data_IF_471258060032
#
_entry.id   IF_471258060032
#
_cell.length_a   1.000
_cell.length_b   1.000
_cell.length_c   1.000
_cell.angle_alpha   90.00
_cell.angle_beta   90.00
_cell.angle_gamma   90.00
#
_symmetry.space_group_name_H-M   'P 1'
#
loop_
_entity.id
_entity.type
_entity.pdbx_description
1 polymer ?
#
# COMPACT_ATOMS: atom_id res chain seq x y z
N UNK A 1 -16.15 -8.70 0.55
CA UNK A 1 -15.63 -9.92 1.18
C UNK A 1 -14.96 -9.86 2.81
N UNK A 2 -14.76 -8.40 3.33
CA UNK A 2 -14.34 -8.47 4.86
C UNK A 2 -15.58 -7.94 5.67
N UNK A 3 -16.64 -8.20 4.90
CA UNK A 3 -17.84 -7.62 5.88
C UNK A 3 -18.26 -9.02 5.81
N UNK A 4 -18.21 -10.03 4.96
CA UNK A 4 -18.90 -11.32 4.78
C UNK A 4 -17.80 -12.33 6.20
N UNK A 5 -16.61 -11.51 6.76
CA UNK A 5 -15.74 -12.31 7.35
C UNK A 5 -14.97 -13.18 6.42
N UNK A 6 -14.84 -12.85 5.39
CA UNK A 6 -13.83 -12.86 4.23
C UNK A 6 -12.50 -12.55 4.55
N UNK A 7 -11.43 -13.37 3.92
CA UNK A 7 -10.03 -12.77 3.66
C UNK A 7 -9.87 -12.37 1.57
N UNK A 8 -9.97 -11.30 1.31
CA UNK A 8 -9.12 -11.11 -0.14
C UNK A 8 -8.18 -11.22 -0.26
N UNK A 9 -7.65 -11.67 -1.73
CA UNK A 9 -6.29 -12.02 -2.39
C UNK A 9 -6.42 -11.07 -3.73
N UNK A 10 -5.87 -10.01 -3.66
CA UNK A 10 -6.07 -9.46 -5.20
C UNK A 10 -5.22 -10.22 -5.89
N UNK A 11 -5.88 -9.94 -7.39
CA UNK A 11 -4.56 -10.87 -8.18
C UNK A 11 -5.14 -9.95 -9.08
N UNK A 12 -3.75 -9.53 -10.06
CA UNK A 12 -3.93 -9.09 -11.12
C UNK A 12 -4.14 -9.67 -12.54
N UNK A 13 -5.10 -9.46 -13.41
CA UNK A 13 -5.36 -10.03 -14.92
C UNK A 13 -3.84 -9.81 -15.60
N UNK A 14 -3.42 -9.30 -15.32
CA UNK A 14 -1.74 -8.73 -16.36
C UNK A 14 -0.66 -9.73 -15.89
N UNK A 15 -1.19 -10.29 -14.85
CA UNK A 15 0.22 -11.93 -14.66
C UNK A 15 -0.26 -12.68 -15.31
N UNK A 16 0.80 -13.71 -15.75
CA UNK A 16 0.36 -15.17 -16.37
C UNK A 16 -0.46 -15.95 -15.96
N UNK A 17 -1.23 -16.55 -16.72
CA UNK A 17 -2.16 -17.66 -16.15
C UNK A 17 -1.55 -18.93 -15.12
N UNK A 18 -0.83 -18.99 -15.31
CA UNK A 18 0.32 -20.23 -14.73
C UNK A 18 0.66 -19.56 -13.05
N UNK A 19 1.00 -18.14 -13.58
CA UNK A 19 1.27 -17.48 -11.85
C UNK A 19 -0.17 -17.20 -11.04
N UNK A 20 -1.34 -16.50 -11.87
CA UNK A 20 -2.18 -16.79 -10.49
C UNK A 20 -3.25 -18.11 -10.34
N UNK A 21 -2.74 -19.25 -11.16
CA UNK A 21 -3.41 -20.60 -10.74
C UNK A 21 -2.27 -20.98 -9.41
N UNK A 22 -0.62 -20.69 -9.59
CA UNK A 22 -0.51 -21.09 -8.40
C UNK A 22 -1.16 -20.00 -7.15
N UNK A 23 -1.11 -18.81 -7.64
CA UNK A 23 -1.42 -17.93 -6.10
C UNK A 23 -2.69 -18.08 -6.02
N UNK A 24 -3.42 -19.25 -6.52
CA UNK A 24 -4.93 -19.34 -5.74
C UNK A 24 -4.94 -20.31 -5.38
N UNK A 25 -4.29 -21.90 -5.98
CA UNK A 25 -3.59 -23.02 -5.19
C UNK A 25 -3.00 -22.91 -3.88
N UNK A 26 -2.29 -21.51 -3.73
CA UNK A 26 -1.60 -21.53 -2.27
C UNK A 26 -2.65 -21.18 -1.16
N UNK A 27 -3.25 -19.88 -1.77
CA UNK A 27 -3.92 -19.33 -0.48
C UNK A 27 -5.27 -19.82 -0.60
N UNK A 28 -5.22 -21.14 -1.54
CA UNK A 28 -6.92 -21.63 -1.01
C UNK A 28 -7.96 -20.95 -1.54
N UNK A 29 -7.88 -20.43 -2.71
CA UNK A 29 -9.06 -19.21 -2.98
C UNK A 29 -10.49 -20.12 -3.32
N UNK A 30 -11.76 -20.18 -2.86
CA UNK A 30 -12.72 -20.50 -2.35
C UNK A 30 -13.61 -19.65 -3.74
N UNK A 31 -13.37 -18.71 -3.81
CA UNK A 31 -14.45 -17.70 -5.09
C UNK A 31 -13.19 -16.55 -5.40
N UNK A 32 -13.71 -16.42 -6.71
CA UNK A 32 -12.85 -15.58 -7.72
C UNK A 32 -13.58 -14.71 -8.20
N UNK A 33 -13.76 -13.27 -7.90
CA UNK A 33 -14.76 -12.55 -8.32
C UNK A 33 -14.06 -11.30 -9.54
N UNK A 34 -14.46 -11.03 -10.33
CA UNK A 34 -14.54 -10.55 -11.47
C UNK A 34 -15.12 -9.15 -12.14
N UNK A 35 -14.23 -8.37 -12.55
CA UNK A 35 -15.22 -7.05 -12.69
C UNK A 35 -15.76 -7.22 -14.37
N UNK A 36 -15.69 -8.28 -15.20
CA UNK A 36 -15.60 -8.30 -16.76
C UNK A 36 -15.72 -10.29 -16.55
N UNK A 37 -16.66 -10.37 -17.64
CA UNK A 37 -16.89 -11.17 -18.26
C UNK A 37 -15.38 -12.06 -19.10
N UNK A 38 -14.20 -12.26 -18.11
CA UNK A 38 -13.09 -12.68 -18.91
C UNK A 38 -12.91 -14.10 -18.02
N UNK A 39 -13.15 -15.05 -19.40
CA UNK A 39 -13.12 -16.58 -19.26
C UNK A 39 -11.65 -17.11 -18.35
N UNK A 40 -10.90 -16.03 -18.84
CA UNK A 40 -9.30 -16.48 -18.54
C UNK A 40 -9.24 -16.30 -16.56
N UNK A 41 -9.84 -15.57 -16.25
CA UNK A 41 -9.55 -14.35 -14.68
C UNK A 41 -9.63 -16.20 -13.74
N UNK A 42 -10.67 -17.07 -14.31
CA UNK A 42 -11.16 -18.48 -13.40
C UNK A 42 -10.60 -19.72 -13.47
N UNK A 43 -10.12 -20.45 -13.03
CA UNK A 43 -9.38 -22.12 -12.47
C UNK A 43 -10.54 -22.50 -12.78
N UNK A 44 -10.64 -23.80 -13.61
CA UNK A 44 -11.44 -25.26 -13.54
C UNK A 44 -12.30 -25.48 -12.25
N UNK A 45 -11.61 -25.52 -11.47
CA UNK A 45 -11.71 -25.99 -9.94
C UNK A 45 -12.73 -25.20 -9.16
N UNK A 46 -12.55 -23.67 -9.21
CA UNK A 46 -12.92 -22.46 -8.64
C UNK A 46 -13.79 -21.89 -9.04
N UNK A 47 -15.10 -21.55 -8.56
CA UNK A 47 -15.84 -21.06 -8.78
C UNK A 47 -15.98 -19.38 -9.14
N UNK A 48 -15.89 -18.37 -10.12
CA UNK A 48 -15.87 -17.42 -10.53
C UNK A 48 -16.92 -16.68 -10.38
N UNK A 49 -17.78 -15.81 -9.77
CA UNK A 49 -18.95 -14.55 -9.72
C UNK A 49 -18.34 -13.50 -10.36
N UNK A 50 -18.96 -12.89 -10.74
CA UNK A 50 -19.15 -11.26 -11.80
C UNK A 50 -19.74 -10.45 -11.11
N UNK A 51 -19.14 -9.27 -10.45
CA UNK A 51 -19.44 -8.59 -9.90
C UNK A 51 -20.74 -8.10 -10.32
N UNK A 52 -21.51 -8.17 -11.28
CA UNK A 52 -23.23 -7.64 -11.46
C UNK A 52 -23.94 -8.76 -11.23
N UNK A 53 -23.66 -10.25 -10.63
CA UNK A 53 -24.22 -10.68 -9.82
C UNK A 53 -23.96 -10.73 -8.42
N UNK A 54 -22.95 -10.57 -8.18
CA UNK A 54 -22.57 -10.39 -6.95
C UNK A 54 -23.34 -8.85 -6.42
N UNK A 55 -23.57 -7.86 -6.63
CA UNK A 55 -24.38 -7.02 -6.45
C UNK A 55 -25.84 -7.28 -6.16
N UNK A 56 -26.54 -8.44 -7.59
CA UNK A 56 -28.25 -8.57 -7.35
C UNK A 56 -28.18 -9.57 -5.91
N UNK A 57 -27.63 -9.96 -5.40
CA UNK A 57 -27.90 -11.06 -4.09
C UNK A 57 -27.98 -10.02 -3.41
N UNK A 58 -28.73 -11.01 -2.18
CA UNK A 58 -29.38 -10.31 -1.15
C UNK A 58 -28.36 -9.95 0.10
N UNK A 59 -28.34 -8.54 0.97
CA UNK A 59 -27.30 -8.32 0.84
C UNK A 59 -27.29 -8.95 2.59
N UNK A 60 -26.55 -9.36 3.30
CA UNK A 60 -25.90 -9.55 4.53
C UNK A 60 -26.75 -8.71 5.66
N UNK A 61 -27.60 -9.07 6.57
CA UNK A 61 -28.30 -8.16 7.02
C UNK A 61 -27.03 -7.82 8.28
N UNK A 62 -25.96 -8.64 8.73
CA UNK A 62 -25.14 -8.20 9.56
C UNK A 62 -23.52 -8.18 9.38
N UNK A 63 -22.67 -7.37 9.13
CA UNK A 63 -21.31 -7.92 9.40
C UNK A 63 -20.75 -8.97 10.10
N UNK A 64 -20.23 -10.12 9.80
CA UNK A 64 -19.77 -11.54 10.26
C UNK A 64 -18.76 -10.45 11.88
N UNK A 65 -18.95 -10.57 12.80
CA UNK A 65 -17.73 -9.78 13.88
C UNK A 65 -16.66 -10.70 13.40
N UNK A 66 -15.63 -10.11 13.23
CA UNK A 66 -13.72 -10.74 13.18
C UNK A 66 -13.19 -10.04 14.26
N UNK A 67 -12.67 -11.18 15.03
CA UNK A 67 -11.27 -10.50 15.55
C UNK A 67 -10.19 -9.46 15.59
N UNK A 68 -9.65 -8.54 15.84
CA UNK A 68 -9.00 -7.64 15.00
C UNK A 68 -7.55 -8.18 14.43
N UNK A 69 -6.69 -9.40 15.11
CA UNK A 69 -6.19 -10.33 14.97
C UNK A 69 -6.31 -11.08 13.63
N UNK A 70 -7.37 -11.49 13.23
CA UNK A 70 -7.31 -12.35 12.32
C UNK A 70 -7.14 -11.40 11.11
N UNK A 71 -6.57 -12.39 10.01
CA UNK A 71 -6.26 -11.90 8.56
C UNK A 71 -7.60 -11.53 7.82
N UNK A 72 -6.99 -9.78 7.48
CA UNK A 72 -7.97 -8.98 6.66
C UNK A 72 -7.62 -9.21 5.02
N UNK A 73 -6.52 -9.67 4.34
CA UNK A 73 -5.98 -9.76 3.00
C UNK A 73 -4.65 -10.52 3.24
N UNK A 74 -4.54 -11.25 1.99
CA UNK A 74 -3.23 -12.00 1.70
C UNK A 74 -2.56 -11.27 0.47
N UNK A 75 -1.61 -10.40 0.26
CA UNK A 75 -0.69 -9.90 -0.77
C UNK A 75 0.42 -10.92 -1.24
N UNK A 76 0.79 -11.19 -2.57
CA UNK A 76 1.56 -11.95 -3.04
C UNK A 76 2.62 -11.34 -3.29
N UNK A 77 3.74 -11.17 -3.03
CA UNK A 77 5.37 -10.57 -4.00
C UNK A 77 5.72 -11.22 -4.43
N UNK A 78 6.80 -10.44 -4.95
CA UNK A 78 7.78 -11.97 -5.90
C UNK A 78 8.96 -11.83 -4.53
N UNK A 79 8.88 -13.82 -4.20
CA UNK A 79 9.92 -14.46 -3.91
C UNK A 79 11.39 -14.02 -4.44
N UNK A 80 12.20 -13.72 -3.78
CA UNK A 80 13.48 -13.72 -4.30
C UNK A 80 14.21 -15.12 -5.17
N UNK A 81 13.24 -16.23 -4.47
CA UNK A 81 13.58 -17.77 -5.64
C UNK A 81 12.76 -17.68 -6.47
N UNK A 82 11.66 -16.52 -7.20
CA UNK A 82 10.90 -16.13 -8.34
C UNK A 82 9.29 -16.89 -7.86
N UNK A 83 9.30 -17.95 -6.59
CA UNK A 83 8.15 -18.45 -6.03
C UNK A 83 6.95 -16.92 -5.22
N UNK A 84 5.50 -16.78 -5.32
CA UNK A 84 5.37 -15.75 -4.92
C UNK A 84 4.91 -16.29 -3.87
N UNK A 85 4.75 -15.40 -2.60
CA UNK A 85 4.83 -15.54 -1.05
C UNK A 85 3.80 -14.35 -0.69
N UNK A 86 3.20 -15.10 -0.07
CA UNK A 86 1.36 -14.28 0.44
C UNK A 86 1.58 -13.57 1.49
N UNK A 87 1.82 -12.72 2.19
CA UNK A 87 1.77 -11.95 3.11
C UNK A 87 0.45 -11.82 3.79
N UNK A 88 0.10 -12.63 5.21
CA UNK A 88 -0.77 -12.64 6.02
C UNK A 88 -0.89 -10.74 6.10
N UNK A 89 -2.00 -9.76 6.07
CA UNK A 89 -1.80 -8.95 7.90
C UNK A 89 -3.31 -9.26 8.07
N UNK A 90 -3.35 -8.44 9.26
CA UNK A 90 -4.59 -8.84 10.03
C UNK A 90 -4.92 -7.27 10.06
N UNK A 91 -6.77 -7.41 10.31
CA UNK A 91 -7.42 -6.12 10.36
C UNK A 91 -6.63 -5.13 11.22
N UNK A 92 -6.16 -5.18 12.37
CA UNK A 92 -5.18 -4.74 13.39
C UNK A 92 -4.09 -3.71 12.82
N UNK A 93 -3.35 -4.81 11.86
CA UNK A 93 -2.07 -4.39 11.36
C UNK A 93 -2.52 -3.23 10.68
N UNK A 94 -3.23 -3.57 9.17
CA UNK A 94 -3.74 -2.62 8.14
C UNK A 94 -4.22 -1.44 8.63
N UNK A 95 -5.36 -1.22 9.88
CA UNK A 95 -5.95 -0.72 10.40
C UNK A 95 -5.47 0.53 11.56
N UNK A 96 -4.31 0.39 12.10
CA UNK A 96 -3.10 1.23 12.86
C UNK A 96 -2.45 1.99 11.45
N UNK A 97 -2.17 1.73 10.84
CA UNK A 97 -1.10 1.89 9.92
C UNK A 97 -2.46 3.43 8.94
N UNK A 98 -3.23 2.65 8.61
CA UNK A 98 -5.05 3.76 8.08
C UNK A 98 -5.24 5.05 9.23
N UNK A 99 -5.33 4.60 10.43
CA UNK A 99 -5.27 5.46 11.33
C UNK A 99 -4.50 6.31 11.82
N UNK A 100 -2.80 5.84 11.69
CA UNK A 100 -1.91 6.68 12.00
C UNK A 100 -1.62 7.98 10.97
N UNK A 101 -1.98 7.40 9.57
CA UNK A 101 -1.67 8.36 8.54
C UNK A 101 -2.56 9.36 8.46
N UNK A 102 -4.11 9.14 9.07
CA UNK A 102 -5.32 10.21 8.90
C UNK A 102 -5.33 10.95 10.02
N UNK A 103 -4.73 10.34 11.08
CA UNK A 103 -4.06 11.60 12.29
C UNK A 103 -2.94 12.39 11.69
N UNK A 104 -1.88 11.73 11.58
CA UNK A 104 -0.71 13.00 11.35
C UNK A 104 -0.74 13.38 10.42
N UNK A 105 -1.42 13.47 8.93
CA UNK A 105 -1.69 14.10 8.17
C UNK A 105 -3.37 14.80 8.21
N UNK A 106 -4.00 14.59 8.99
CA UNK A 106 -5.12 15.33 8.97
C UNK A 106 -6.21 14.84 8.00
N UNK A 107 -6.42 13.87 7.88
CA UNK A 107 -7.03 13.26 6.66
C UNK A 107 -8.69 13.00 6.88
N UNK A 108 -9.33 13.66 6.10
CA UNK A 108 -10.75 13.78 6.42
C UNK A 108 -11.85 14.13 5.10
N UNK A 109 -13.24 14.31 5.56
CA UNK A 109 -14.09 14.64 4.58
C UNK A 109 -14.15 15.08 3.11
N UNK A 110 -13.07 16.02 3.17
CA UNK A 110 -12.72 16.96 2.00
C UNK A 110 -11.56 16.48 1.49
N UNK A 111 -11.11 15.16 1.62
CA UNK A 111 -9.60 14.98 1.13
C UNK A 111 -10.13 13.94 0.06
N UNK A 112 -9.87 14.35 -1.17
CA UNK A 112 -10.01 12.71 -2.17
C UNK A 112 -8.57 12.17 -3.06
N UNK A 113 -8.49 10.83 -2.81
CA UNK A 113 -7.12 10.17 -3.28
C UNK A 113 -7.62 9.97 -4.88
N UNK A 114 -6.65 10.21 -5.74
CA UNK A 114 -6.27 9.70 -6.98
C UNK A 114 -6.23 8.12 -6.60
N UNK A 115 -6.76 7.03 -6.87
CA UNK A 115 -6.83 5.58 -6.90
C UNK A 115 -5.42 5.33 -8.08
N UNK A 116 -4.75 5.74 -8.30
CA UNK A 116 -3.36 4.68 -8.61
C UNK A 116 -2.66 3.58 -8.76
N UNK A 117 -2.90 3.02 -7.24
CA UNK A 117 -2.20 1.89 -7.05
C UNK A 117 -3.08 0.82 -7.16
N UNK A 118 -2.64 -0.12 -8.11
CA UNK A 118 -3.29 -1.55 -8.60
C UNK A 118 -3.71 -2.69 -6.82
N UNK A 119 -4.43 -3.27 -6.81
CA UNK A 119 -5.35 -4.20 -6.00
C UNK A 119 -4.30 -4.93 -5.37
N UNK A 120 -3.54 -5.58 -6.43
CA UNK A 120 -2.72 -6.19 -5.63
C UNK A 120 -1.16 -5.63 -5.14
N UNK A 121 -1.20 -4.76 -5.24
CA UNK A 121 -0.20 -3.86 -4.12
C UNK A 121 -0.84 -3.10 -3.20
N UNK A 122 0.12 -3.17 -1.75
CA UNK A 122 -0.36 -2.49 -0.56
C UNK A 122 -0.62 -1.33 0.02
N UNK A 123 -0.33 -0.45 -1.27
CA UNK A 123 -1.04 1.19 -1.46
C UNK A 123 -2.08 1.45 -1.42
N UNK A 124 -2.58 0.46 -1.89
CA UNK A 124 -4.22 0.39 -2.55
C UNK A 124 -5.10 -0.04 -1.25
N UNK A 125 -4.60 -0.37 -0.35
CA UNK A 125 -5.54 -0.65 0.86
C UNK A 125 -5.45 0.82 1.67
N UNK A 126 -4.37 1.42 1.74
CA UNK A 126 -4.79 3.18 2.47
C UNK A 126 -5.85 3.85 1.44
N UNK A 127 -5.54 3.70 -0.10
CA UNK A 127 -6.38 4.54 -0.71
C UNK A 127 -7.61 4.16 -0.63
N UNK A 128 -8.02 3.16 0.03
CA UNK A 128 -9.55 2.59 -0.43
C UNK A 128 -9.63 2.56 1.41
N UNK A 129 -9.64 2.07 2.12
CA UNK A 129 -9.46 1.59 3.50
C UNK A 129 -9.65 2.82 4.38
N UNK A 130 -7.67 3.64 4.49
CA UNK A 130 -7.64 4.68 4.86
C UNK A 130 -8.24 6.02 4.66
N UNK A 131 -8.90 5.97 2.75
CA UNK A 131 -9.57 7.33 2.61
C UNK A 131 -11.10 7.31 3.30
N UNK A 132 -11.64 6.60 2.78
CA UNK A 132 -12.99 6.02 2.85
C UNK A 132 -13.59 6.14 4.44
N UNK A 133 -12.34 5.13 5.32
CA UNK A 133 -12.30 5.46 6.49
C UNK A 133 -12.61 7.03 7.43
N UNK A 134 -11.67 8.21 6.65
CA UNK A 134 -12.08 9.29 7.28
C UNK A 134 -13.10 9.93 6.43
N UNK A 135 -14.26 9.15 5.84
CA UNK A 135 -15.02 10.23 5.41
C UNK A 135 -14.55 10.77 3.72
N UNK A 136 -13.20 10.71 3.29
CA UNK A 136 -13.15 10.82 1.90
C UNK A 136 -13.78 10.30 1.25
N UNK A 137 -12.57 10.30 0.00
CA UNK A 137 -13.43 9.73 -1.46
C UNK A 137 -12.19 9.59 -2.33
N UNK A 138 -12.70 8.18 -3.20
CA UNK A 138 -11.55 7.60 -4.59
C UNK A 138 -12.50 8.54 -5.27
N UNK A 139 -10.95 8.59 -6.27
CA UNK A 139 -11.30 9.12 -7.87
C UNK A 139 -10.58 7.86 -8.46
N UNK A 140 -11.51 7.32 -9.41
CA UNK A 140 -11.07 5.98 -9.67
C UNK A 140 -10.09 6.59 -11.46
N UNK A 141 -9.34 5.63 -11.22
CA UNK A 141 -8.57 5.65 -12.55
C UNK A 141 -8.58 4.51 -13.78
N UNK A 142 -9.27 4.90 -14.61
CA UNK A 142 -9.35 3.60 -15.90
C UNK A 142 -8.20 2.92 -16.26
N UNK A 143 -7.88 1.85 -16.49
CA UNK A 143 -7.08 1.06 -16.76
C UNK A 143 -6.12 1.65 -18.05
N UNK A 144 -6.53 1.89 -18.86
CA UNK A 144 -6.07 2.93 -19.98
C UNK A 144 -4.60 3.95 -19.47
N UNK A 145 -5.63 4.78 -18.40
CA UNK A 145 -5.52 5.75 -17.76
C UNK A 145 -4.11 5.82 -16.82
N UNK A 146 -3.77 4.38 -16.27
CA UNK A 146 -2.79 4.04 -15.67
C UNK A 146 -1.12 4.68 -15.58
N UNK A 147 -0.96 5.03 -16.93
CA UNK A 147 0.11 5.36 -16.84
C UNK A 147 0.44 6.75 -17.95
N UNK A 148 -0.86 7.29 -17.52
CA UNK A 148 -1.16 8.40 -18.25
C UNK A 148 -1.15 9.51 -17.23
N UNK A 149 -0.10 11.15 -17.37
CA UNK A 149 -0.02 12.11 -16.65
C UNK A 149 -1.25 12.78 -16.84
N UNK A 150 -1.46 13.01 -18.28
CA UNK A 150 -2.73 13.88 -18.65
C UNK A 150 -3.92 13.60 -18.44
N UNK A 151 -4.31 12.16 -18.00
CA UNK A 151 -5.23 11.90 -17.76
C UNK A 151 -5.25 12.27 -15.98
N UNK A 152 -4.31 11.80 -15.48
CA UNK A 152 -4.18 12.11 -13.84
C UNK A 152 -4.39 13.54 -13.87
N UNK A 153 -3.98 14.75 -14.62
CA UNK A 153 -3.96 15.95 -13.79
C UNK A 153 -5.45 16.42 -14.45
N UNK A 154 -6.10 15.87 -15.39
CA UNK A 154 -7.88 16.01 -15.33
C UNK A 154 -8.52 15.82 -14.83
N UNK A 155 -8.38 14.65 -14.15
CA UNK A 155 -8.89 13.99 -13.14
C UNK A 155 -9.01 14.52 -11.79
N UNK A 156 -7.34 15.14 -11.35
CA UNK A 156 -6.91 15.98 -10.22
C UNK A 156 -7.60 17.00 -10.33
N UNK A 157 -8.20 17.83 -11.28
CA UNK A 157 -8.77 19.37 -11.40
C UNK A 157 -9.77 19.14 -11.46
N UNK A 158 -10.17 18.11 -12.49
CA UNK A 158 -11.74 18.01 -12.52
C UNK A 158 -12.63 17.28 -11.04
N UNK A 159 -11.81 16.43 -10.39
CA UNK A 159 -12.21 15.83 -8.76
C UNK A 159 -11.88 16.78 -7.43
N UNK A 160 -11.05 17.78 -7.88
CA UNK A 160 -10.52 18.71 -6.68
C UNK A 160 -9.48 17.32 -6.00
N UNK A 161 -9.06 16.33 -6.50
CA UNK A 161 -7.97 15.65 -5.96
C UNK A 161 -6.87 15.97 -4.73
N UNK A 162 -6.88 15.93 -3.28
CA UNK A 162 -6.14 16.58 -2.92
C UNK A 162 -4.96 15.21 -2.07
N UNK A 163 -4.82 14.47 -2.62
CA UNK A 163 -3.70 13.23 -1.78
C UNK A 163 -3.72 12.31 -3.01
N UNK A 164 -2.46 12.32 -2.80
CA UNK A 164 -1.64 11.27 -3.89
C UNK A 164 -0.73 10.49 -3.52
N UNK A 165 -0.42 9.43 -3.32
CA UNK A 165 -0.07 7.97 -2.93
C UNK A 165 0.57 6.63 -4.00
N UNK A 166 1.39 7.20 -4.21
CA UNK A 166 2.26 6.29 -5.56
C UNK A 166 3.71 5.77 -5.37
N UNK A 167 4.34 4.84 -6.07
CA UNK A 167 5.75 4.77 -6.34
C UNK A 167 6.41 6.14 -7.14
N UNK A 168 7.76 6.57 -6.43
CA UNK A 168 8.00 7.58 -6.87
C UNK A 168 8.45 7.58 -8.18
N UNK A 169 8.16 7.08 -9.60
CA UNK A 169 8.40 7.23 -10.37
C UNK A 169 6.90 7.76 -11.12
N UNK A 170 6.13 7.52 -10.73
CA UNK A 170 4.76 7.88 -11.15
C UNK A 170 4.18 9.26 -11.06
N UNK A 171 5.13 9.80 -9.65
CA UNK A 171 4.82 10.93 -8.94
C UNK A 171 5.77 11.71 -10.11
N UNK A 172 7.18 11.23 -9.98
CA UNK A 172 7.67 11.83 -11.34
C UNK A 172 7.67 12.27 -12.91
N UNK A 173 6.61 11.38 -13.56
CA UNK A 173 5.77 11.50 -14.64
C UNK A 173 4.54 12.47 -14.52
N UNK A 174 4.13 12.51 -13.34
CA UNK A 174 3.24 14.04 -13.01
C UNK A 174 4.08 14.99 -13.37
N UNK A 175 4.75 15.43 -12.17
CA UNK A 175 5.63 16.44 -12.37
C UNK A 175 6.60 17.11 -13.57
N UNK A 176 6.91 15.86 -14.72
CA UNK A 176 7.52 16.36 -15.69
C UNK A 176 6.39 16.88 -17.00
N UNK A 177 5.72 16.05 -16.91
CA UNK A 177 4.58 16.80 -16.84
C UNK A 177 3.70 18.51 -16.99
N UNK A 178 3.35 18.05 -15.83
CA UNK A 178 2.77 19.55 -15.56
C UNK A 178 4.18 21.03 -15.65
N UNK A 179 5.36 19.89 -15.61
CA UNK A 179 6.37 21.06 -15.82
C UNK A 179 6.48 21.93 -17.39
N UNK A 180 5.45 21.07 -18.58
CA UNK A 180 5.72 21.09 -19.98
C UNK A 180 4.65 21.83 -20.23
N UNK A 181 3.38 22.04 -19.45
CA UNK A 181 2.70 22.10 -19.87
C UNK A 181 1.60 22.97 -19.19
N UNK A 182 1.40 24.51 -18.85
CA UNK A 182 1.16 25.82 -18.01
C UNK A 182 -0.28 25.71 -17.10
N UNK A 183 -0.95 24.66 -18.20
CA UNK A 183 -2.34 24.85 -17.35
C UNK A 183 -2.50 23.65 -17.00
N UNK A 184 -1.45 22.43 -16.59
CA UNK A 184 -1.59 21.11 -15.90
C UNK A 184 -1.16 21.25 -14.64
N UNK A 185 -1.38 21.70 -13.74
CA UNK A 185 -1.21 21.92 -12.42
C UNK A 185 -1.55 21.28 -11.00
N UNK A 186 -1.01 20.81 -10.54
CA UNK A 186 -1.29 19.86 -9.53
C UNK A 186 -2.11 20.71 -8.20
N UNK A 187 -2.48 21.87 -8.14
CA UNK A 187 -2.44 23.04 -7.21
C UNK A 187 -3.23 22.10 -6.44
N UNK A 188 -4.02 21.55 -6.03
CA UNK A 188 -5.34 20.92 -5.38
C UNK A 188 -4.47 19.83 -4.20
N UNK A 189 -3.08 19.27 -4.60
CA UNK A 189 -2.67 17.94 -3.96
C UNK A 189 -2.22 19.07 -2.69
N UNK A 190 -2.40 18.52 -1.39
CA UNK A 190 -2.50 19.20 -0.62
C UNK A 190 -1.09 18.14 0.32
N UNK A 191 -1.09 16.76 -0.07
CA UNK A 191 -0.42 15.79 0.48
C UNK A 191 -0.05 14.62 -0.52
N UNK A 192 1.16 14.73 -0.76
CA UNK A 192 1.72 14.20 -1.64
C UNK A 192 2.68 12.73 -0.71
N UNK A 193 2.17 11.51 -0.74
CA UNK A 193 2.98 10.29 -0.13
C UNK A 193 3.33 9.21 -1.30
N UNK A 194 5.03 9.05 -1.19
CA UNK A 194 5.74 8.29 -1.85
C UNK A 194 6.51 7.27 -1.00
N UNK A 195 6.32 5.87 -1.89
CA UNK A 195 6.84 5.17 -1.35
C UNK A 195 7.38 3.95 -2.34
N UNK A 196 7.88 2.70 -1.80
CA UNK A 196 7.94 1.45 -2.23
C UNK A 196 9.25 1.61 -3.43
N UNK A 197 9.68 2.98 -3.22
CA UNK A 197 11.17 2.97 -4.36
C UNK A 197 12.01 4.36 -3.96
N UNK A 198 13.11 4.41 -4.21
CA UNK A 198 14.26 5.86 -3.97
C UNK A 198 13.03 6.60 -4.70
N UNK A 199 13.17 7.43 -3.50
CA UNK A 199 12.74 8.96 -3.96
C UNK A 199 13.85 10.17 -4.28
N UNK A 200 13.58 10.74 -5.25
CA UNK A 200 14.28 11.75 -6.14
C UNK A 200 14.59 12.91 -5.36
N UNK A 201 15.77 13.34 -5.04
CA UNK A 201 16.15 14.88 -4.56
C UNK A 201 15.42 15.67 -4.78
N UNK A 202 15.43 15.93 -5.94
CA UNK A 202 14.40 17.26 -6.15
C UNK A 202 12.70 17.04 -6.35
N UNK A 203 12.28 15.94 -6.33
CA UNK A 203 10.90 15.86 -6.47
C UNK A 203 10.11 16.88 -5.44
N UNK A 204 10.88 16.91 -3.97
CA UNK A 204 9.95 17.69 -2.88
C UNK A 204 9.86 19.12 -3.65
N UNK A 205 11.30 19.49 -4.03
CA UNK A 205 11.44 21.00 -4.67
C UNK A 205 10.60 21.42 -6.14
N UNK A 206 10.21 20.57 -6.95
CA UNK A 206 9.39 20.47 -8.03
C UNK A 206 8.35 20.26 -7.52
N UNK A 207 7.67 19.58 -6.54
CA UNK A 207 6.29 19.65 -5.91
C UNK A 207 6.03 21.05 -5.62
N UNK A 208 6.93 21.74 -4.73
CA UNK A 208 6.59 22.73 -4.14
C UNK A 208 7.09 23.89 -5.09
N UNK A 209 7.12 24.10 -6.39
CA UNK A 209 6.89 24.96 -7.23
C UNK A 209 5.44 25.28 -7.74
N UNK A 210 4.91 24.11 -7.69
CA UNK A 210 3.16 23.85 -7.72
C UNK A 210 2.41 24.27 -6.73
N UNK A 211 3.10 23.74 -5.27
CA UNK A 211 1.97 24.04 -4.03
C UNK A 211 2.98 24.00 -3.51
N UNK A 212 3.69 25.20 -2.86
CA UNK A 212 4.44 25.96 -2.16
C UNK A 212 4.01 25.30 -0.55
N UNK A 213 2.84 24.88 -0.09
CA UNK A 213 2.31 24.90 1.33
C UNK A 213 2.15 23.11 1.21
N UNK A 214 2.58 22.46 0.21
CA UNK A 214 2.10 20.96 0.25
C UNK A 214 2.97 20.09 0.67
N UNK A 215 2.23 19.03 1.62
CA UNK A 215 2.92 18.64 2.03
C UNK A 215 3.70 16.80 1.59
N UNK A 216 5.16 17.28 1.27
CA UNK A 216 5.75 16.09 0.71
C UNK A 216 5.94 15.25 1.60
N UNK A 217 5.49 13.60 1.42
CA UNK A 217 6.15 12.95 2.39
C UNK A 217 6.86 11.57 2.06
N UNK A 218 7.43 11.51 2.51
CA UNK A 218 8.64 10.21 2.37
C UNK A 218 8.09 8.87 2.99
N UNK A 219 8.02 7.87 2.52
CA UNK A 219 7.28 6.83 3.72
C UNK A 219 7.83 5.75 3.22
N UNK A 220 8.12 4.38 3.95
CA UNK A 220 8.73 3.18 3.45
C UNK A 220 8.25 2.50 4.66
N UNK A 221 8.81 1.18 4.15
CA UNK A 221 8.09 -0.31 4.54
C UNK A 221 8.57 -1.39 4.00
N UNK A 222 7.76 -2.49 4.49
CA UNK A 222 7.37 -3.71 3.73
C UNK A 222 6.27 -4.04 3.91
N UNK A 223 5.91 -5.01 2.99
CA UNK A 223 4.42 -5.47 2.84
C UNK A 223 4.37 -6.47 4.25
N UNK A 224 5.16 -6.89 4.50
CA UNK A 224 5.24 -7.58 5.93
C UNK A 224 5.30 -6.73 7.56
N UNK A 225 4.99 -5.31 7.32
CA UNK A 225 4.72 -4.16 8.34
C UNK A 225 3.41 -3.58 7.75
N UNK A 226 2.70 -4.28 7.18
CA UNK A 226 0.78 -3.55 6.66
C UNK A 226 0.98 -2.16 6.18
N UNK A 227 1.40 -1.92 5.03
CA UNK A 227 1.58 -0.82 3.77
C UNK A 227 3.35 -0.20 4.20
N UNK A 228 2.71 0.83 5.22
CA UNK A 228 3.76 1.50 5.79
C UNK A 228 4.43 1.34 7.00
N UNK A 229 5.12 1.15 7.60
CA UNK A 229 6.32 1.10 9.03
C UNK A 229 7.00 2.67 9.55
N UNK A 230 7.11 3.71 8.47
CA UNK A 230 7.22 4.78 8.60
C UNK A 230 6.69 6.16 7.47
N UNK A 231 7.31 7.18 8.40
CA UNK A 231 7.15 8.38 7.79
C UNK A 231 8.36 9.23 7.87
N UNK A 232 8.37 10.20 7.30
CA UNK A 232 9.30 11.37 7.11
C UNK A 232 8.88 12.35 6.12
N UNK A 233 7.98 13.63 6.99
CA UNK A 233 7.80 14.42 5.99
C UNK A 233 8.86 15.70 5.74
N UNK A 234 9.17 15.60 4.73
CA UNK A 234 10.65 16.84 3.72
C UNK A 234 9.61 17.76 3.83
N UNK A 235 10.70 19.24 4.19
CA UNK A 235 10.52 20.31 4.51
C UNK A 235 11.71 20.70 3.22
N UNK A 236 13.13 20.42 3.65
CA UNK A 236 13.75 20.83 2.66
C UNK A 236 14.68 19.51 2.30
N UNK A 237 15.49 19.97 1.50
CA UNK A 237 16.49 18.76 0.90
C UNK A 237 17.67 19.32 1.08
N UNK A 238 18.52 19.37 1.72
CA UNK A 238 19.86 19.88 2.47
C UNK A 238 21.01 19.41 1.01
N UNK A 239 21.89 20.19 0.66
CA UNK A 239 23.05 19.66 -0.35
C UNK A 239 23.71 18.63 -0.03
N UNK A 240 23.79 18.34 0.62
CA UNK A 240 24.49 17.32 1.58
C UNK A 240 24.14 15.59 1.82
N UNK A 241 22.74 15.77 1.22
CA UNK A 241 22.09 14.44 1.75
C UNK A 241 22.58 14.02 0.41
N UNK A 242 22.49 12.68 0.46
CA UNK A 242 22.71 11.45 -0.74
C UNK A 242 21.23 10.83 -0.59
N UNK A 243 20.57 10.95 0.11
CA UNK A 243 18.83 10.11 -0.20
C UNK A 243 18.01 11.26 0.63
N UNK A 244 16.48 10.85 0.64
CA UNK A 244 15.62 11.38 1.50
C UNK A 244 15.89 10.16 2.25
N UNK A 245 16.10 10.91 3.93
CA UNK A 245 15.78 9.72 4.77
C UNK A 245 14.77 8.81 5.11
N UNK A 246 15.14 7.79 5.63
CA UNK A 246 13.93 6.30 5.70
C UNK A 246 12.99 6.96 6.69
N UNK A 247 12.93 7.85 7.40
CA UNK A 247 12.07 8.67 8.43
C UNK A 247 12.05 7.51 10.11
N UNK A 248 11.11 8.02 10.56
CA UNK A 248 10.72 7.83 11.59
C UNK A 248 9.47 6.37 11.66
N UNK A 249 9.48 5.63 12.54
CA UNK A 249 7.94 4.71 12.55
C UNK A 249 7.36 5.10 12.86
N UNK A 250 5.72 4.35 12.37
CA UNK A 250 4.73 5.39 13.08
C UNK A 250 4.21 4.67 13.89
N UNK A 251 3.14 5.12 14.33
CA UNK A 251 2.50 5.11 16.37
C UNK A 251 2.18 3.26 16.02
N UNK A 252 2.99 3.04 17.30
CA UNK A 252 2.81 1.43 17.45
C UNK A 252 3.46 0.39 16.06
N UNK A 253 4.55 1.56 15.98
CA UNK A 253 5.84 0.42 15.82
C UNK A 253 6.71 0.82 16.05
N UNK A 254 7.84 0.07 15.84
CA UNK A 254 9.26 0.53 16.19
C UNK A 254 10.38 -0.12 15.10
N UNK A 255 11.24 0.45 15.61
CA UNK A 255 12.63 -0.21 14.71
C UNK A 255 13.86 -0.23 15.98
N UNK A 256 14.31 -1.62 15.20
CA UNK A 256 16.01 -2.01 15.72
C UNK A 256 16.54 -2.07 14.61
N UNK A 257 18.10 -1.28 14.57
CA UNK A 257 19.02 -1.89 13.70
C UNK A 257 20.24 -2.37 14.13
N UNK A 258 20.47 -3.60 13.62
CA UNK A 258 21.03 -4.83 14.32
C UNK A 258 22.46 -5.25 13.59
N UNK A 259 23.05 -5.93 14.56
CA UNK A 259 24.26 -6.52 13.67
C UNK A 259 23.94 -7.60 13.49
N UNK A 260 25.13 -8.90 13.10
CA UNK A 260 24.91 -10.14 12.50
C UNK A 260 24.07 -10.83 13.71
N UNK A 261 24.47 -10.78 14.73
CA UNK A 261 24.12 -11.64 16.09
C UNK A 261 22.82 -10.61 16.49
N UNK A 262 22.28 -10.02 16.23
CA UNK A 262 20.74 -9.68 16.76
C UNK A 262 20.81 -8.80 17.42
N UNK A 263 22.18 -8.12 17.70
CA UNK A 263 22.23 -6.79 19.10
C UNK A 263 21.84 -5.80 18.43
N UNK A 264 21.34 -4.53 19.50
CA UNK A 264 21.33 -3.46 18.65
C UNK A 264 22.51 -2.72 18.27
N UNK A 265 22.60 -2.22 17.31
CA UNK A 265 24.20 -1.07 16.70
C UNK A 265 23.83 -0.03 17.34
N UNK A 266 25.51 0.72 17.90
CA UNK A 266 25.43 1.85 18.17
C UNK A 266 24.56 3.15 17.10
N UNK A 267 24.35 3.98 16.93
CA UNK A 267 24.34 5.38 16.53
C UNK A 267 25.35 5.74 15.17
N UNK A 268 24.80 5.67 14.13
CA UNK A 268 25.69 5.64 13.00
C UNK A 268 26.66 4.76 12.76
N UNK A 269 26.09 3.58 13.30
CA UNK A 269 27.11 2.03 12.88
C UNK A 269 25.74 1.34 11.84
N UNK A 270 26.13 1.11 10.70
CA UNK A 270 25.08 1.06 9.42
C UNK A 270 25.18 -1.09 10.08
N UNK A 271 24.05 -1.43 10.27
CA UNK A 271 22.93 -2.74 10.39
C UNK A 271 22.04 -3.21 9.93
N UNK A 272 21.42 -4.38 10.11
CA UNK A 272 20.20 -4.92 9.45
C UNK A 272 18.98 -3.83 10.13
N UNK A 273 17.88 -3.82 9.31
CA UNK A 273 16.51 -3.31 9.95
C UNK A 273 15.46 -3.77 10.37
N UNK A 274 15.19 -3.55 11.80
CA UNK A 274 14.11 -4.89 11.52
C UNK A 274 13.19 -3.79 12.22
N UNK A 275 11.72 -4.22 12.16
CA UNK A 275 10.93 -3.47 12.12
C UNK A 275 9.89 -4.73 13.15
N UNK A 276 9.38 -3.85 13.89
CA UNK A 276 8.52 -4.73 14.92
C UNK A 276 7.31 -3.92 15.31
N UNK A 277 6.32 -4.40 16.04
CA UNK A 277 4.87 -3.74 16.48
C UNK A 277 3.90 -4.31 15.73
N UNK A 278 2.54 -3.61 15.99
CA UNK A 278 1.34 -4.19 15.47
C UNK A 278 0.96 -3.98 14.28
N UNK A 279 1.95 -3.15 13.33
CA UNK A 279 2.12 -3.58 11.75
C UNK A 279 2.35 -5.14 11.16
N UNK A 280 3.38 -5.54 12.04
CA UNK A 280 4.10 -6.97 11.62
C UNK A 280 3.12 -7.74 11.41
N UNK A 281 2.88 -8.35 9.84
CA UNK A 281 2.64 -9.46 9.36
C UNK A 281 2.26 -10.35 10.12
N UNK A 282 1.45 -11.32 10.13
CA UNK A 282 0.76 -12.73 10.49
C UNK A 282 2.13 -13.85 10.20
N UNK A 283 2.63 -13.80 9.04
CA UNK A 283 3.53 -14.17 8.27
C UNK A 283 3.34 -14.56 6.95
N UNK A 284 4.00 -15.62 6.29
CA UNK A 284 3.64 -16.25 4.85
C UNK A 284 2.17 -17.02 5.12
N UNK A 285 1.76 -16.89 3.90
CA UNK A 285 0.33 -18.33 4.15
C UNK A 285 1.19 -19.43 3.16
N UNK A 286 1.04 -20.52 3.98
CA UNK A 286 0.82 -21.68 4.20
C UNK A 286 2.67 -21.75 3.58
N UNK A 287 3.60 -20.81 4.14
CA UNK A 287 5.32 -21.54 4.38
C UNK A 287 5.78 -20.83 6.08
N UNK A 288 5.46 -21.93 6.56
CA UNK A 288 5.81 -21.56 7.60
C UNK A 288 7.49 -21.94 8.12
N UNK A 289 8.01 -22.29 7.37
CA UNK A 289 9.17 -22.62 7.43
C UNK A 289 9.84 -20.77 7.17
N UNK A 290 9.94 -20.15 6.44
CA UNK A 290 9.99 -18.89 5.89
C UNK A 290 9.88 -18.09 6.72
N UNK A 291 7.97 -17.83 7.72
CA UNK A 291 7.45 -17.48 8.43
C UNK A 291 8.30 -17.30 9.58
N UNK A 292 9.25 -18.30 10.02
CA UNK A 292 9.77 -18.42 11.17
C UNK A 292 11.48 -18.26 11.10
N UNK A 293 11.64 -17.81 9.74
CA UNK A 293 13.31 -17.18 9.55
C UNK A 293 12.95 -15.61 9.11
N UNK A 294 12.01 -15.16 8.83
CA UNK A 294 11.63 -13.96 9.09
C UNK A 294 11.03 -12.81 9.73
N UNK A 295 10.22 -13.70 10.56
CA UNK A 295 9.51 -13.46 11.78
C UNK A 295 10.10 -14.00 13.07
N UNK A 296 10.63 -12.91 13.82
CA UNK A 296 11.09 -13.24 15.25
C UNK A 296 10.45 -13.00 16.57
N UNK A 297 9.65 -13.65 17.35
CA UNK A 297 8.76 -13.48 18.24
C UNK A 297 9.83 -13.41 19.46
N UNK A 298 9.91 -12.16 20.28
CA UNK A 298 11.45 -11.98 20.86
C UNK A 298 10.23 -12.00 22.42
N UNK A 299 10.87 -11.59 23.44
CA UNK A 299 9.72 -12.05 24.62
C UNK A 299 8.40 -10.83 24.89
N UNK A 300 8.66 -9.98 24.68
CA UNK A 300 7.82 -8.76 23.93
C UNK A 300 6.97 -8.44 22.97
N UNK A 301 7.64 -8.54 21.77
CA UNK A 301 7.19 -8.27 20.52
C UNK A 301 7.59 -9.10 19.59
N UNK A 302 7.21 -8.89 18.77
CA UNK A 302 7.61 -9.96 17.16
C UNK A 302 7.33 -8.63 16.34
N UNK A 303 8.72 -9.48 15.71
CA UNK A 303 9.87 -8.53 14.46
C UNK A 303 9.93 -9.23 13.33
N UNK A 304 9.93 -8.48 12.20
CA UNK A 304 10.23 -9.00 10.87
C UNK A 304 12.10 -8.27 10.64
N UNK A 305 12.33 -8.83 9.76
CA UNK A 305 13.79 -8.82 9.61
C UNK A 305 14.29 -9.09 8.20
#
# INVERSE_FOLDING_TARGET
>A
VLLAGAVYVPVSLDQPAARREKIYADASVRLVLICQHDASAGSDDIPVLAWQQAIEAEPIANPVVRAPTQPAYIIYTSGSTGTPKGVVISHRGALNTCCDINTRYQVGPHDRVLALSALHFDLSVYDIFGVLRAGGALVMVMENQRRDPHAWCELIQRHQVTLWNSVPALFDMLLTWCEGFADATPENLRAVMLSGDWIGLDLPARYRAFRPQGQFIAMGGATEASIWSNACEIHDVPAHWRSIPYGFPLTNQRYRVVDEQGRDCPDWVPGELWIGGIGVAEGYFNDPLRSEQQFLTLPDERWYR
#
